data_IF_702330644171
#
_entry.id   IF_702330644171
#
_cell.length_a   1.000
_cell.length_b   1.000
_cell.length_c   1.000
_cell.angle_alpha   90.00
_cell.angle_beta   90.00
_cell.angle_gamma   90.00
#
_symmetry.space_group_name_H-M   'P 1'
#
loop_
_entity.id
_entity.type
_entity.pdbx_description
1 polymer ?
#
# COMPACT_ATOMS: atom_id res chain seq x y z
N UNK A 1 7.32 -5.33 -3.58
CA UNK A 1 7.68 -5.12 -2.77
C UNK A 1 7.77 -3.51 -2.49
N UNK A 2 7.60 -2.88 -0.85
CA UNK A 2 7.56 -1.92 -0.72
C UNK A 2 8.52 -0.75 -0.50
N UNK A 3 9.13 0.46 -1.57
CA UNK A 3 9.92 0.76 -1.43
C UNK A 3 10.72 1.43 -0.03
N UNK A 4 9.80 2.15 0.75
CA UNK A 4 9.91 2.81 1.80
C UNK A 4 9.18 1.98 2.68
N UNK A 5 9.51 1.93 4.06
CA UNK A 5 8.95 1.12 5.42
C UNK A 5 8.77 1.95 6.09
N UNK A 6 8.00 3.15 6.67
CA UNK A 6 7.90 3.67 8.24
C UNK A 6 7.28 2.89 9.44
N UNK A 7 7.37 3.16 10.36
CA UNK A 7 6.43 3.28 11.94
C UNK A 7 6.48 4.37 12.36
N UNK A 8 5.32 4.67 12.59
CA UNK A 8 4.72 5.62 12.79
C UNK A 8 3.49 5.15 14.65
N UNK A 9 4.31 6.04 15.93
CA UNK A 9 4.17 5.29 17.19
C UNK A 9 3.19 6.85 17.58
N UNK A 10 2.87 6.48 18.68
CA UNK A 10 1.47 7.30 19.55
C UNK A 10 0.80 8.18 18.57
N UNK A 11 0.43 7.24 17.22
CA UNK A 11 -1.47 7.95 16.96
C UNK A 11 -2.47 7.72 16.97
N UNK A 12 -3.79 8.47 17.27
CA UNK A 12 -4.74 7.58 17.82
C UNK A 12 -4.97 6.62 17.39
N UNK A 13 -4.60 6.32 16.65
CA UNK A 13 -4.80 4.86 15.78
C UNK A 13 -3.99 3.79 16.35
N UNK A 14 -3.19 4.38 17.01
CA UNK A 14 -2.50 3.25 18.15
C UNK A 14 -0.95 3.16 16.97
N UNK A 15 -0.35 2.16 17.30
CA UNK A 15 0.98 2.07 16.32
C UNK A 15 0.73 1.50 14.82
N UNK A 16 1.17 2.23 14.03
CA UNK A 16 0.98 2.46 12.23
C UNK A 16 2.12 1.91 11.44
N UNK A 17 1.92 0.95 10.50
CA UNK A 17 3.22 0.34 9.50
C UNK A 17 2.46 1.08 8.12
N UNK A 18 3.57 2.36 8.06
CA UNK A 18 3.11 3.10 6.41
C UNK A 18 4.13 2.91 5.22
N UNK A 19 3.82 2.10 4.72
CA UNK A 19 4.48 1.02 3.37
C UNK A 19 4.00 2.48 2.07
N UNK A 20 5.32 3.05 1.70
CA UNK A 20 4.97 3.40 0.24
C UNK A 20 5.43 2.62 -0.94
N UNK A 21 5.11 3.36 -2.06
CA UNK A 21 5.17 2.38 -3.28
C UNK A 21 5.54 3.11 -4.36
N UNK A 22 6.17 2.64 -5.41
CA UNK A 22 6.56 3.10 -6.57
C UNK A 22 5.70 2.12 -7.38
N UNK A 23 4.53 2.48 -7.96
CA UNK A 23 3.85 1.53 -8.52
C UNK A 23 3.73 2.59 -10.30
N UNK A 24 4.32 1.63 -11.26
CA UNK A 24 4.02 2.00 -12.56
C UNK A 24 2.88 1.49 -12.81
N UNK A 25 1.77 2.36 -13.39
CA UNK A 25 0.66 2.02 -14.04
C UNK A 25 0.98 0.62 -15.38
N UNK A 26 0.43 0.08 -15.64
CA UNK A 26 0.55 -1.08 -16.76
C UNK A 26 0.15 -0.27 -18.08
N UNK A 27 0.76 -0.34 -19.06
CA UNK A 27 0.08 -0.62 -20.25
C UNK A 27 -0.84 -1.31 -20.28
N UNK A 28 -1.87 -0.68 -20.95
CA UNK A 28 -3.45 -1.64 -21.13
C UNK A 28 -3.20 -3.22 -21.46
N UNK A 29 -2.30 -3.80 -22.21
CA UNK A 29 -1.77 -4.50 -22.87
C UNK A 29 -1.20 -5.67 -21.34
N UNK A 30 -0.52 -4.80 -20.51
CA UNK A 30 0.25 -5.70 -19.22
C UNK A 30 -0.83 -5.65 -18.45
N UNK A 31 -1.25 -4.93 -18.34
CA UNK A 31 -2.75 -4.80 -17.09
C UNK A 31 -3.51 -6.00 -17.80
N UNK A 32 -4.07 -6.70 -19.03
CA UNK A 32 -4.78 -8.10 -19.33
C UNK A 32 -4.04 -9.20 -18.76
N UNK A 33 -2.63 -9.07 -19.03
CA UNK A 33 -1.69 -10.01 -18.70
C UNK A 33 -1.43 -10.42 -16.84
N UNK A 34 -1.69 -9.23 -16.52
CA UNK A 34 -1.38 -9.13 -15.08
C UNK A 34 -2.46 -9.47 -14.44
N UNK A 35 -4.06 -9.50 -15.00
CA UNK A 35 -5.25 -9.34 -14.38
C UNK A 35 -5.30 -11.26 -14.80
N UNK A 36 -5.16 -11.76 -15.50
CA UNK A 36 -4.95 -13.18 -15.84
C UNK A 36 -4.11 -13.92 -15.41
N UNK A 37 -2.73 -13.63 -14.93
CA UNK A 37 -2.03 -13.87 -14.04
C UNK A 37 -2.70 -13.84 -12.51
N UNK A 38 -3.33 -12.35 -12.08
CA UNK A 38 -3.22 -12.86 -10.43
C UNK A 38 -5.21 -13.86 -10.41
N UNK A 39 -5.40 -14.13 -11.94
CA UNK A 39 -6.57 -14.43 -11.65
C UNK A 39 -6.04 -16.35 -10.91
N UNK A 40 -4.91 -16.35 -11.92
CA UNK A 40 -4.68 -17.93 -11.73
C UNK A 40 -3.96 -18.32 -10.49
N UNK A 41 -3.53 -17.35 -9.45
CA UNK A 41 -2.68 -17.05 -8.63
C UNK A 41 -3.70 -17.18 -7.42
N UNK A 42 -4.68 -16.25 -7.33
CA UNK A 42 -6.03 -16.40 -6.43
C UNK A 42 -6.72 -17.43 -6.53
N UNK A 43 -6.95 -18.12 -7.59
CA UNK A 43 -8.20 -19.36 -8.00
C UNK A 43 -6.73 -21.04 -7.33
N UNK A 44 -6.05 -20.76 -6.94
CA UNK A 44 -4.72 -21.65 -6.40
C UNK A 44 -5.10 -21.82 -4.86
N UNK A 45 -5.82 -23.42 -4.70
CA UNK A 45 -6.42 -23.58 -3.32
C UNK A 45 -5.16 -23.61 -2.17
N UNK A 46 -4.89 -22.40 -1.45
CA UNK A 46 -4.08 -21.98 -0.36
C UNK A 46 -3.77 -20.70 -0.73
N UNK A 47 -3.85 -19.65 -1.48
CA UNK A 47 -2.78 -18.80 -2.17
C UNK A 47 -3.16 -17.65 -0.39
N UNK A 48 -3.74 -17.46 0.73
CA UNK A 48 -3.77 -17.56 1.96
C UNK A 48 -3.55 -15.38 2.01
N UNK A 49 -4.42 -15.17 0.82
CA UNK A 49 -4.19 -13.19 0.90
C UNK A 49 -4.81 -12.84 2.67
N UNK A 50 -4.11 -12.58 3.74
CA UNK A 50 -4.95 -11.90 4.67
C UNK A 50 -5.29 -10.25 4.58
N UNK A 51 -6.06 -10.20 3.88
CA UNK A 51 -6.52 -8.80 4.13
C UNK A 51 -6.35 -8.29 5.16
N UNK A 52 -6.68 -8.69 6.39
CA UNK A 52 -7.24 -8.32 7.74
C UNK A 52 -6.64 -6.69 8.23
N UNK A 53 -5.73 -6.13 8.45
CA UNK A 53 -5.32 -5.69 9.10
C UNK A 53 -4.68 -3.54 8.41
N UNK A 54 -6.03 -3.92 6.88
CA UNK A 54 -5.35 -2.64 6.54
C UNK A 54 -6.38 -1.61 6.67
N UNK A 55 -5.25 -0.42 7.37
CA UNK A 55 -6.54 1.13 7.28
C UNK A 55 -6.24 1.67 5.94
N UNK A 56 -5.92 1.58 5.07
CA UNK A 56 -5.99 2.69 3.99
C UNK A 56 -4.55 1.93 2.59
N UNK A 57 -5.10 1.80 1.50
CA UNK A 57 -3.84 1.66 0.59
C UNK A 57 -4.90 2.33 -0.93
N UNK A 58 -4.02 3.04 -1.25
CA UNK A 58 -4.01 3.95 -2.38
C UNK A 58 -3.35 4.93 -2.73
N UNK A 59 -3.48 6.15 -3.62
CA UNK A 59 -2.89 7.07 -3.94
C UNK A 59 -2.17 7.76 -2.71
N UNK A 60 -1.23 8.42 -2.59
CA UNK A 60 -0.65 9.43 -1.61
C UNK A 60 -1.36 10.48 -1.10
N UNK A 61 -1.83 10.72 -2.37
CA UNK A 61 -2.74 12.40 -2.19
C UNK A 61 -4.05 11.91 -2.12
N UNK A 62 -4.82 10.82 -2.04
CA UNK A 62 -6.08 10.81 -1.93
C UNK A 62 -5.61 9.64 -0.07
N UNK A 63 -4.92 9.84 0.54
CA UNK A 63 -4.66 9.10 1.66
C UNK A 63 -5.42 9.94 2.88
N UNK A 64 -6.29 9.54 3.27
CA UNK A 64 -7.26 10.54 4.56
C UNK A 64 -6.97 10.14 5.87
N UNK A 65 -6.49 8.93 6.05
CA UNK A 65 -5.93 8.85 7.43
C UNK A 65 -4.38 9.09 7.54
N UNK A 66 -4.37 10.07 8.73
CA UNK A 66 -3.60 10.83 8.98
C UNK A 66 -2.68 11.61 8.05
N UNK A 67 -3.49 12.70 7.19
CA UNK A 67 -3.09 12.97 5.66
C UNK A 67 -1.91 14.13 6.12
N UNK A 68 -1.55 14.61 7.15
CA UNK A 68 -0.23 15.59 7.44
C UNK A 68 1.20 14.84 7.61
N UNK A 69 0.79 13.69 8.23
CA UNK A 69 1.82 13.00 9.05
C UNK A 69 2.42 11.95 7.46
N UNK A 70 1.65 11.02 6.42
CA UNK A 70 1.59 10.60 5.53
C UNK A 70 2.46 11.33 4.48
N UNK A 71 2.28 12.90 4.61
CA UNK A 71 2.35 13.83 3.55
C UNK A 71 3.98 14.28 4.06
N UNK A 72 3.94 14.49 5.49
CA UNK A 72 5.61 14.46 5.78
C UNK A 72 6.74 13.23 5.71
N UNK A 73 5.85 12.20 5.83
CA UNK A 73 6.97 11.22 5.85
C UNK A 73 6.90 10.82 4.00
N UNK A 74 5.84 11.03 3.15
CA UNK A 74 6.21 10.81 1.87
C UNK A 74 7.24 12.09 1.11
N UNK A 75 7.34 13.51 2.19
CA UNK A 75 8.53 14.25 1.66
C UNK A 75 10.38 13.48 1.61
N UNK A 76 10.19 12.26 2.16
CA UNK A 76 10.90 11.22 2.31
C UNK A 76 11.41 10.38 1.26
N UNK A 77 10.33 10.08 0.47
CA UNK A 77 10.21 9.09 -0.93
C UNK A 77 9.10 10.43 -1.70
N UNK A 78 9.77 10.99 -2.45
CA UNK A 78 9.10 12.11 -3.40
C UNK A 78 8.71 11.40 -4.84
N UNK A 79 8.84 9.96 -5.12
CA UNK A 79 8.82 9.38 -6.44
C UNK A 79 7.83 8.30 -5.77
N UNK A 80 7.64 7.96 -4.27
CA UNK A 80 6.36 7.13 -4.43
C UNK A 80 5.36 8.04 -4.62
N UNK A 81 4.16 6.92 -5.05
CA UNK A 81 2.77 7.63 -5.53
C UNK A 81 1.50 6.73 -4.64
N UNK A 82 1.78 5.45 -4.44
CA UNK A 82 1.22 5.07 -3.23
C UNK A 82 1.73 4.63 -2.00
N UNK A 83 1.00 4.79 -1.37
CA UNK A 83 0.93 4.34 0.07
C UNK A 83 -0.01 3.43 0.81
N UNK A 84 0.45 2.30 1.00
CA UNK A 84 -0.83 1.51 2.33
C UNK A 84 -0.30 1.82 4.08
N UNK A 85 -1.24 1.93 4.75
CA UNK A 85 -1.75 1.48 6.20
C UNK A 85 -1.66 0.56 6.33
N UNK A 86 -1.08 0.03 7.37
CA UNK A 86 -1.53 -1.00 8.57
C UNK A 86 -1.59 -0.38 10.24
N UNK A 87 -2.57 -1.64 10.86
CA UNK A 87 -2.37 -1.52 12.25
C UNK A 87 -1.24 -2.49 12.46
N UNK A 88 -0.30 -2.17 13.22
CA UNK A 88 0.52 -3.16 13.97
C UNK A 88 -0.04 -4.01 14.75
N UNK A 89 -0.59 -4.96 14.72
CA UNK A 89 -0.83 -6.25 15.34
C UNK A 89 0.13 -6.43 16.55
#
# INVERSE_FOLDING_TARGET
>A
MADHVFRLKDTPLGTLLVKFYQIELYSPEAFERAVGRDFLTATVPGSGVMWGSRLYQGEVDSAAVLPEAIFNLHLRCPHCNYVRIERVG
#
